data_IF_035655129497
#
_entry.id   IF_035655129497
#
_cell.length_a   1.000
_cell.length_b   1.000
_cell.length_c   1.000
_cell.angle_alpha   90.00
_cell.angle_beta   90.00
_cell.angle_gamma   90.00
#
_symmetry.space_group_name_H-M   'P 1'
#
loop_
_entity.id
_entity.type
_entity.pdbx_description
1 polymer ?
#
# COMPACT_ATOMS: atom_id res chain seq x y z
N UNK A 1 -23.20 -8.77 92.50
CA UNK A 1 -22.09 -8.33 91.76
C UNK A 1 -22.64 -8.02 90.06
N UNK A 2 -23.17 -6.41 89.99
CA UNK A 2 -23.54 -5.85 88.65
C UNK A 2 -21.74 -5.44 88.31
N UNK A 3 -21.79 -4.84 87.16
CA UNK A 3 -20.87 -4.15 86.62
C UNK A 3 -19.54 -5.48 85.58
N UNK A 4 -20.09 -6.46 85.15
CA UNK A 4 -19.15 -7.18 83.74
C UNK A 4 -19.82 -7.11 82.03
N UNK A 5 -21.21 -6.34 82.03
CA UNK A 5 -21.67 -6.15 80.91
C UNK A 5 -21.71 -5.29 80.05
N UNK A 6 -21.26 -4.32 80.77
CA UNK A 6 -21.80 -2.79 79.76
C UNK A 6 -20.13 -2.16 79.21
N UNK A 7 -18.94 -2.30 80.06
CA UNK A 7 -17.64 -2.10 79.72
C UNK A 7 -17.70 -2.66 78.37
N UNK A 8 -17.59 -4.30 78.78
CA UNK A 8 -17.52 -5.25 77.54
C UNK A 8 -17.75 -4.90 75.90
N UNK A 9 -19.22 -4.64 75.90
CA UNK A 9 -20.05 -4.38 75.22
C UNK A 9 -19.43 -2.72 74.35
N UNK A 10 -19.26 -2.10 75.01
CA UNK A 10 -18.67 -0.45 74.91
C UNK A 10 -17.49 -0.74 74.24
N UNK A 11 -16.51 -1.43 74.73
CA UNK A 11 -15.69 -1.63 74.17
C UNK A 11 -15.30 -2.50 72.77
N UNK A 12 -16.21 -3.06 72.86
CA UNK A 12 -16.43 -4.28 71.30
C UNK A 12 -17.14 -3.46 70.21
N UNK A 13 -17.65 -2.53 70.68
CA UNK A 13 -18.57 -1.58 69.60
C UNK A 13 -17.56 -0.26 69.33
N UNK A 14 -16.48 -0.22 70.23
CA UNK A 14 -15.82 0.75 69.59
C UNK A 14 -14.48 0.14 68.54
N UNK A 15 -14.37 -1.19 69.28
CA UNK A 15 -13.57 -2.37 68.16
C UNK A 15 -14.06 -2.55 66.55
N UNK A 16 -15.23 -2.68 66.96
CA UNK A 16 -16.13 -3.10 65.04
C UNK A 16 -15.67 -1.27 64.60
N UNK A 17 -16.53 -0.17 65.58
CA UNK A 17 -16.39 0.97 64.72
C UNK A 17 -15.15 1.26 63.91
N UNK A 18 -13.73 0.86 64.57
CA UNK A 18 -12.44 1.00 64.08
C UNK A 18 -12.10 -0.25 62.79
N UNK A 19 -12.67 -0.86 63.27
CA UNK A 19 -12.23 -1.97 62.34
C UNK A 19 -13.45 -1.64 60.66
N UNK A 20 -14.11 -1.24 60.87
CA UNK A 20 -15.12 -1.26 59.95
C UNK A 20 -14.16 0.32 59.28
N UNK A 21 -14.56 1.20 60.61
CA UNK A 21 -13.57 2.52 59.40
C UNK A 21 -11.92 1.79 58.59
N UNK A 22 -10.97 1.41 59.42
CA UNK A 22 -9.96 0.70 58.23
C UNK A 22 -10.61 0.29 57.28
N UNK A 23 -11.49 -0.48 57.38
CA UNK A 23 -12.14 -1.64 55.72
C UNK A 23 -12.28 -0.28 54.89
N UNK A 24 -13.15 0.67 55.48
CA UNK A 24 -13.52 1.97 54.36
C UNK A 24 -12.03 2.78 54.00
N UNK A 25 -11.14 2.99 54.59
CA UNK A 25 -9.84 3.46 54.21
C UNK A 25 -8.84 2.54 53.05
N UNK A 26 -8.86 1.43 53.59
CA UNK A 26 -8.14 0.02 52.77
C UNK A 26 -9.00 -0.08 51.43
N UNK A 27 -10.45 0.35 51.31
CA UNK A 27 -10.82 0.13 50.26
C UNK A 27 -10.81 1.28 49.48
N UNK A 28 -11.00 2.20 50.38
CA UNK A 28 -10.80 3.71 49.40
C UNK A 28 -9.34 3.84 48.77
N UNK A 29 -8.13 3.24 49.20
CA UNK A 29 -6.72 3.38 48.74
C UNK A 29 -6.93 2.81 47.75
N UNK A 30 -7.11 1.52 48.05
CA UNK A 30 -6.79 0.56 46.66
C UNK A 30 -8.05 0.72 45.19
N UNK A 31 -8.78 1.35 45.43
CA UNK A 31 -9.48 2.09 44.58
C UNK A 31 -9.02 2.89 43.97
N UNK A 32 -7.88 4.17 44.67
CA UNK A 32 -7.56 5.25 44.34
C UNK A 32 -6.65 4.96 43.41
N UNK A 33 -5.84 3.60 43.90
CA UNK A 33 -4.12 3.00 43.27
C UNK A 33 -4.66 2.22 42.03
N UNK A 34 -6.29 1.67 42.09
CA UNK A 34 -6.89 1.10 41.03
C UNK A 34 -6.54 2.30 39.91
N UNK A 35 -7.65 3.47 40.15
CA UNK A 35 -7.50 4.61 39.43
C UNK A 35 -6.74 5.43 38.57
N UNK A 36 -5.36 5.60 39.76
CA UNK A 36 -4.01 5.57 38.96
C UNK A 36 -3.54 5.03 38.52
N UNK A 37 -3.40 3.61 38.61
CA UNK A 37 -2.85 2.79 37.38
C UNK A 37 -3.70 2.77 35.86
N UNK A 38 -5.00 3.22 36.13
CA UNK A 38 -5.58 3.08 34.46
C UNK A 38 -5.67 4.41 33.42
N UNK A 39 -4.89 5.36 34.77
CA UNK A 39 -4.67 6.60 34.16
C UNK A 39 -3.55 6.30 33.55
N UNK A 40 -2.84 6.15 34.16
CA UNK A 40 -1.16 5.57 33.82
C UNK A 40 -1.28 5.33 32.51
N UNK A 41 -2.03 3.49 32.42
CA UNK A 41 -2.15 2.98 31.31
C UNK A 41 -2.81 3.65 29.98
N UNK A 42 -3.54 4.56 29.94
CA UNK A 42 -4.38 5.64 28.97
C UNK A 42 -3.19 6.52 28.66
N UNK A 43 -2.31 6.98 29.80
CA UNK A 43 -1.41 7.94 29.25
C UNK A 43 -0.22 7.19 28.28
N UNK A 44 -0.09 6.21 28.66
CA UNK A 44 1.00 5.36 27.66
C UNK A 44 0.55 4.92 26.43
N UNK A 45 -0.55 4.58 26.17
CA UNK A 45 -1.32 3.82 24.70
C UNK A 45 -1.66 5.09 23.71
N UNK A 46 -1.44 6.86 24.56
CA UNK A 46 -1.70 7.71 23.68
C UNK A 46 -0.03 7.94 22.99
N UNK A 47 0.89 7.75 23.19
CA UNK A 47 2.04 7.35 22.55
C UNK A 47 2.44 6.58 21.36
N UNK A 48 1.06 6.24 20.75
CA UNK A 48 0.95 5.30 19.59
C UNK A 48 1.35 5.90 18.37
N UNK A 49 2.60 5.36 18.12
CA UNK A 49 3.41 5.37 16.81
C UNK A 49 2.87 6.71 15.84
N UNK A 50 3.66 7.91 16.12
CA UNK A 50 3.88 8.66 15.03
C UNK A 50 4.97 7.59 13.91
N UNK A 51 4.39 7.01 12.89
CA UNK A 51 5.21 6.88 11.47
C UNK A 51 5.50 7.87 10.89
N UNK A 52 6.40 8.83 11.27
CA UNK A 52 6.75 9.73 10.05
C UNK A 52 7.04 8.81 8.97
N UNK A 53 5.87 8.91 8.23
CA UNK A 53 5.60 8.60 6.53
C UNK A 53 7.31 9.48 6.15
N UNK A 54 8.05 8.66 6.08
CA UNK A 54 9.06 8.84 5.15
C UNK A 54 8.64 8.56 3.75
N UNK A 55 7.78 9.86 3.36
CA UNK A 55 7.54 10.49 1.84
C UNK A 55 8.91 10.30 1.41
N UNK A 56 9.35 9.61 1.07
CA UNK A 56 10.44 9.83 -0.15
C UNK A 56 9.55 10.52 -1.01
N UNK A 57 10.12 11.33 -1.17
CA UNK A 57 9.93 12.66 -2.28
C UNK A 57 10.43 12.08 -3.63
N UNK A 58 9.44 11.59 -3.96
CA UNK A 58 9.81 10.93 -5.86
C UNK A 58 10.42 12.31 -6.34
N UNK A 59 11.14 12.44 -6.66
CA UNK A 59 11.64 13.96 -7.19
C UNK A 59 10.76 13.72 -8.84
N UNK A 60 9.68 14.43 -9.03
CA UNK A 60 8.62 14.45 -9.53
C UNK A 60 8.89 15.22 -10.99
N UNK A 61 10.43 15.82 -10.35
CA UNK A 61 10.91 16.94 -11.53
C UNK A 61 11.80 16.33 -12.64
N UNK A 62 12.48 15.37 -12.57
CA UNK A 62 13.34 14.43 -13.14
C UNK A 62 13.37 14.42 -14.66
N UNK A 63 11.64 14.25 -15.07
CA UNK A 63 11.06 14.11 -16.74
C UNK A 63 11.67 15.30 -17.50
N UNK A 64 11.91 16.00 -17.03
CA UNK A 64 12.61 17.27 -17.97
C UNK A 64 14.26 17.46 -18.00
N UNK A 65 15.11 15.97 -17.58
CA UNK A 65 16.36 16.02 -17.59
C UNK A 65 16.39 14.96 -18.55
N UNK A 66 15.44 14.09 -18.23
CA UNK A 66 15.80 12.77 -19.15
C UNK A 66 16.03 13.23 -20.88
N UNK A 67 17.03 13.57 -20.99
CA UNK A 67 17.69 13.68 -22.73
C UNK A 67 17.96 11.96 -22.76
N UNK A 68 16.82 11.34 -22.90
CA UNK A 68 17.27 9.85 -23.50
C UNK A 68 16.87 9.95 -25.16
N UNK A 69 17.73 9.53 -25.78
CA UNK A 69 17.70 9.75 -27.74
C UNK A 69 16.56 8.47 -27.24
N UNK A 70 15.62 8.53 -28.50
CA UNK A 70 13.87 7.29 -28.37
C UNK A 70 14.72 5.95 -29.16
N UNK A 71 15.44 6.15 -29.84
CA UNK A 71 16.75 5.54 -30.20
C UNK A 71 17.10 4.44 -29.62
N UNK A 72 17.65 5.22 -28.15
CA UNK A 72 17.98 3.82 -26.74
C UNK A 72 16.98 3.26 -26.12
N UNK A 73 15.86 3.25 -26.75
CA UNK A 73 14.51 3.01 -25.74
C UNK A 73 14.08 1.65 -26.30
N UNK A 74 13.50 0.87 -25.62
CA UNK A 74 12.63 -0.70 -26.08
C UNK A 74 11.50 -0.31 -24.97
N UNK A 75 10.04 -1.08 -25.42
CA UNK A 75 9.50 -0.84 -24.78
C UNK A 75 9.34 -2.58 -24.11
N UNK A 76 8.99 -2.64 -23.03
CA UNK A 76 8.86 -4.21 -22.32
C UNK A 76 7.46 -4.36 -22.28
N UNK A 77 6.80 -5.39 -22.41
CA UNK A 77 5.68 -5.80 -21.99
C UNK A 77 4.73 -5.16 -21.16
N UNK A 78 3.80 -4.74 -20.81
CA UNK A 78 3.20 -3.57 -19.73
C UNK A 78 2.67 -4.40 -18.61
N UNK A 79 2.92 -4.34 -17.65
CA UNK A 79 2.67 -4.98 -16.58
C UNK A 79 0.80 -4.65 -16.16
N UNK A 80 0.23 -5.34 -16.52
CA UNK A 80 -1.31 -5.26 -16.21
C UNK A 80 -2.05 -6.01 -15.01
N UNK A 81 -2.41 -5.06 -14.25
CA UNK A 81 -3.57 -5.87 -13.53
C UNK A 81 -4.67 -5.33 -13.73
N UNK A 82 -5.73 -5.78 -13.06
CA UNK A 82 -7.08 -5.39 -13.45
C UNK A 82 -8.00 -6.92 -12.77
N UNK A 83 -8.78 -6.34 -11.32
CA UNK A 83 -9.56 -7.07 -10.78
C UNK A 83 -10.76 -6.56 -10.90
N UNK A 84 -12.29 -7.29 -11.05
CA UNK A 84 -13.63 -6.83 -10.71
C UNK A 84 -13.71 -7.22 -9.06
N UNK A 85 -14.71 -5.70 -9.02
CA UNK A 85 -15.13 -5.75 -7.53
C UNK A 85 -16.71 -6.04 -7.22
N UNK A 86 -16.73 -6.88 -6.59
CA UNK A 86 -18.31 -7.70 -6.92
C UNK A 86 -18.50 -8.60 -5.43
N UNK A 87 -19.70 -7.89 -4.64
CA UNK A 87 -20.52 -8.17 -3.81
C UNK A 87 -19.01 -8.53 -1.93
N UNK A 88 -18.31 -7.01 -2.92
CA UNK A 88 -17.17 -6.67 -1.72
C UNK A 88 -15.81 -7.72 -1.93
N UNK A 89 -15.82 -8.45 -2.89
CA UNK A 89 -14.56 -9.21 -2.90
C UNK A 89 -14.05 -8.82 -4.46
N UNK A 90 -12.37 -9.13 -4.53
CA UNK A 90 -11.77 -8.85 -5.47
C UNK A 90 -11.66 -10.10 -6.50
N UNK A 91 -12.15 -9.97 -7.71
CA UNK A 91 -12.12 -11.28 -8.57
C UNK A 91 -11.02 -11.01 -9.40
N UNK A 92 -10.27 -11.94 -10.34
CA UNK A 92 -9.52 -11.89 -11.01
C UNK A 92 -10.16 -11.93 -12.31
N UNK A 93 -9.81 -11.76 -13.17
CA UNK A 93 -10.39 -11.88 -14.90
C UNK A 93 -9.38 -11.21 -16.00
N UNK A 94 -8.85 -12.88 -16.42
CA UNK A 94 -7.73 -13.17 -17.14
C UNK A 94 -8.07 -12.26 -18.37
N UNK A 95 -9.47 -12.82 -18.92
CA UNK A 95 -10.09 -12.13 -20.44
C UNK A 95 -9.74 -10.86 -20.53
N UNK A 96 -10.09 -9.95 -19.71
CA UNK A 96 -9.99 -8.24 -19.41
C UNK A 96 -8.75 -7.92 -19.16
N UNK A 97 -7.92 -8.47 -18.03
CA UNK A 97 -6.64 -8.23 -18.57
C UNK A 97 -6.02 -8.33 -19.76
N UNK A 98 -6.00 -9.54 -20.66
CA UNK A 98 -5.63 -9.79 -21.74
C UNK A 98 -6.07 -8.66 -22.94
N UNK A 99 -7.54 -8.51 -22.77
CA UNK A 99 -8.00 -6.92 -23.30
C UNK A 99 -7.38 -6.00 -23.35
N UNK A 100 -6.95 -5.41 -22.19
CA UNK A 100 -6.06 -4.18 -21.63
C UNK A 100 -4.73 -3.73 -22.12
N UNK A 101 -4.12 -5.42 -21.55
CA UNK A 101 -3.08 -5.78 -22.31
C UNK A 101 -2.84 -5.10 -23.53
N UNK A 102 -3.76 -5.85 -24.43
CA UNK A 102 -3.58 -5.59 -25.88
C UNK A 102 -3.71 -4.25 -26.18
N UNK A 103 -4.78 -3.30 -25.42
CA UNK A 103 -5.08 -1.81 -25.78
C UNK A 103 -4.05 -1.17 -25.26
N UNK A 104 -2.94 -1.33 -24.32
CA UNK A 104 -1.63 -0.34 -23.56
C UNK A 104 -0.56 -1.06 -24.82
N UNK A 105 -0.54 -2.09 -25.22
CA UNK A 105 0.38 -2.27 -26.08
C UNK A 105 0.25 -1.66 -27.44
N UNK A 106 -1.26 -1.42 -27.97
CA UNK A 106 -1.10 -1.16 -29.30
C UNK A 106 -1.22 0.72 -29.16
N UNK A 107 -1.38 0.93 -28.00
CA UNK A 107 -1.35 2.82 -27.85
C UNK A 107 0.37 2.84 -28.10
N UNK A 108 1.06 2.27 -26.94
CA UNK A 108 2.57 2.40 -27.09
C UNK A 108 2.82 1.95 -28.05
N UNK A 109 2.97 1.34 -28.82
CA UNK A 109 3.54 1.15 -30.24
C UNK A 109 2.67 2.06 -31.16
N UNK A 110 2.06 2.87 -31.13
CA UNK A 110 2.08 4.22 -32.02
C UNK A 110 2.18 5.50 -31.48
N UNK A 111 2.60 5.37 -30.44
CA UNK A 111 3.43 6.36 -30.17
C UNK A 111 5.41 6.39 -30.26
N UNK A 112 5.48 4.85 -30.28
CA UNK A 112 7.18 4.22 -30.76
C UNK A 112 7.14 3.29 -31.29
N UNK A 113 6.66 3.82 -32.75
CA UNK A 113 6.52 2.60 -33.86
C UNK A 113 7.92 1.98 -33.95
N UNK A 114 9.21 2.81 -33.90
CA UNK A 114 10.29 2.26 -34.19
C UNK A 114 10.72 1.44 -33.30
N UNK A 115 10.55 1.31 -31.69
CA UNK A 115 11.01 1.33 -30.61
C UNK A 115 11.29 -0.75 -30.51
N UNK A 116 12.12 -1.08 -30.60
CA UNK A 116 11.84 -2.55 -30.41
C UNK A 116 11.03 -2.78 -29.15
N UNK A 117 10.27 -4.45 -28.93
CA UNK A 117 9.16 -4.73 -27.89
C UNK A 117 9.77 -6.27 -27.54
N UNK A 118 10.11 -6.05 -26.22
CA UNK A 118 10.41 -7.26 -25.90
C UNK A 118 9.24 -7.90 -25.07
N UNK A 119 9.04 -8.90 -25.46
CA UNK A 119 8.14 -9.86 -24.15
C UNK A 119 8.35 -10.55 -23.32
N UNK A 120 8.89 -9.77 -21.86
CA UNK A 120 8.87 -10.49 -20.71
C UNK A 120 7.82 -11.57 -20.70
N UNK A 121 8.52 -12.49 -20.35
CA UNK A 121 7.64 -13.84 -19.88
C UNK A 121 6.63 -13.73 -18.78
N UNK A 122 6.00 -13.23 -18.69
CA UNK A 122 5.20 -12.99 -17.38
C UNK A 122 4.59 -14.31 -17.57
N UNK A 123 5.02 -15.44 -17.25
CA UNK A 123 4.34 -16.83 -17.59
C UNK A 123 3.35 -16.66 -16.30
N UNK A 124 1.58 -17.13 -16.48
CA UNK A 124 1.17 -18.11 -16.02
C UNK A 124 1.72 -19.54 -15.79
N UNK A 125 2.21 -19.19 -14.60
CA UNK A 125 2.39 -20.95 -14.39
C UNK A 125 1.25 -21.83 -13.61
N UNK A 126 0.76 -20.73 -12.92
CA UNK A 126 -1.07 -21.23 -12.44
C UNK A 126 -1.64 -20.05 -11.70
N UNK A 127 -2.87 -19.64 -11.95
CA UNK A 127 -3.64 -18.96 -11.63
C UNK A 127 -3.25 -17.73 -10.12
N UNK A 128 -1.94 -18.09 -9.63
CA UNK A 128 -1.87 -17.68 -8.25
C UNK A 128 -0.18 -17.35 -7.90
N UNK A 129 0.86 -17.46 -8.60
CA UNK A 129 1.95 -17.79 -7.85
C UNK A 129 2.90 -17.08 -8.93
N UNK A 130 3.48 -16.64 -9.67
CA UNK A 130 4.68 -16.04 -10.72
C UNK A 130 4.06 -14.78 -10.90
N UNK A 131 2.97 -14.18 -11.18
CA UNK A 131 3.16 -12.83 -11.42
C UNK A 131 2.75 -12.12 -9.65
N UNK A 132 2.47 -12.55 -8.76
CA UNK A 132 2.40 -12.19 -7.38
C UNK A 132 3.49 -11.27 -6.84
N UNK A 133 4.92 -12.08 -7.49
CA UNK A 133 5.97 -11.84 -6.81
C UNK A 133 6.49 -10.34 -7.66
N UNK A 134 6.30 -10.62 -9.42
CA UNK A 134 6.86 -9.36 -10.41
C UNK A 134 5.26 -7.78 -10.01
N UNK A 135 4.03 -8.22 -9.59
CA UNK A 135 3.27 -7.76 -9.00
C UNK A 135 3.82 -7.02 -7.71
N UNK A 136 4.32 -7.17 -6.88
CA UNK A 136 4.52 -6.63 -5.91
C UNK A 136 6.08 -6.33 -6.27
N UNK A 137 7.08 -6.20 -6.80
CA UNK A 137 8.58 -5.97 -7.12
C UNK A 137 8.71 -5.05 -7.83
N UNK A 138 7.69 -4.70 -8.69
CA UNK A 138 7.55 -3.65 -9.72
C UNK A 138 6.44 -2.48 -8.91
N UNK A 139 7.14 -1.81 -7.69
CA UNK A 139 6.53 -1.25 -7.07
C UNK A 139 7.65 0.20 -7.22
N UNK A 140 6.95 1.62 -7.12
CA UNK A 140 7.06 3.06 -7.45
C UNK A 140 8.33 3.02 -5.89
N UNK A 141 7.92 2.22 -4.46
CA UNK A 141 9.03 2.58 -3.92
C UNK A 141 10.76 1.94 -4.48
N UNK A 142 10.46 1.32 -5.29
CA UNK A 142 12.06 0.43 -5.13
C UNK A 142 12.80 0.98 -6.62
N UNK A 143 14.11 1.23 -6.05
CA UNK A 143 15.19 1.87 -7.12
C UNK A 143 15.48 0.22 -7.52
N UNK A 144 15.80 -0.98 -7.40
CA UNK A 144 16.40 -1.98 -8.35
C UNK A 144 15.31 -2.37 -8.90
N UNK A 145 15.93 -2.74 -10.00
CA UNK A 145 14.87 -3.32 -11.20
C UNK A 145 14.46 -4.76 -11.24
N UNK A 146 13.92 -5.33 -11.08
CA UNK A 146 13.40 -7.14 -10.83
C UNK A 146 14.22 -7.83 -12.31
N UNK A 147 14.66 -8.93 -12.02
CA UNK A 147 15.74 -9.62 -12.88
C UNK A 147 14.84 -9.92 -13.91
N UNK A 148 13.64 -9.86 -14.00
CA UNK A 148 13.00 -10.75 -14.78
C UNK A 148 12.40 -9.14 -15.93
N UNK A 149 12.16 -8.11 -15.30
CA UNK A 149 12.21 -6.94 -15.95
C UNK A 149 13.15 -6.12 -17.06
N UNK A 150 15.00 -6.39 -17.09
CA UNK A 150 15.63 -6.30 -17.01
C UNK A 150 16.09 -7.42 -18.20
N UNK A 151 16.35 -6.32 -19.40
CA UNK A 151 16.34 -6.69 -20.74
C UNK A 151 17.89 -6.25 -21.61
N UNK A 152 18.09 -7.24 -22.70
CA UNK A 152 18.97 -7.46 -23.48
C UNK A 152 18.82 -6.14 -24.63
N UNK A 153 20.12 -6.00 -25.51
CA UNK A 153 19.78 -4.76 -26.52
C UNK A 153 19.34 -3.64 -26.50
N UNK A 154 18.91 -2.87 -25.36
CA UNK A 154 19.37 -1.20 -25.34
C UNK A 154 19.30 -0.86 -24.28
N UNK A 155 20.06 -0.01 -23.66
CA UNK A 155 19.94 0.76 -22.35
C UNK A 155 19.40 0.59 -21.81
N UNK A 156 18.00 1.30 -21.99
CA UNK A 156 17.00 2.19 -21.54
C UNK A 156 15.34 1.01 -22.02
N UNK A 157 14.83 0.71 -20.53
CA UNK A 157 13.46 0.29 -21.63
C UNK A 157 12.07 0.79 -20.50
N UNK A 158 11.23 1.05 -21.77
CA UNK A 158 10.26 1.87 -21.17
C UNK A 158 9.47 0.76 -20.49
N UNK A 159 8.29 0.70 -19.11
CA UNK A 159 7.94 -0.56 -18.33
C UNK A 159 6.50 0.56 -18.27
N UNK A 160 5.59 0.25 -18.69
CA UNK A 160 3.71 0.87 -18.13
C UNK A 160 3.30 -0.67 -17.51
N UNK A 161 3.48 -0.05 -16.07
CA UNK A 161 2.77 -0.88 -15.40
C UNK A 161 1.00 -0.02 -14.93
N UNK A 162 0.23 -1.08 -15.06
CA UNK A 162 -1.21 -0.61 -14.20
C UNK A 162 -2.02 -1.58 -12.74
N UNK A 163 -2.47 -1.03 -12.08
CA UNK A 163 -3.40 -1.18 -11.57
C UNK A 163 -4.77 -1.12 -11.36
N UNK A 164 -5.99 -2.08 -11.97
CA UNK A 164 -7.13 -1.42 -11.93
C UNK A 164 -7.97 -2.31 -11.57
N UNK A 165 -9.08 -1.33 -11.13
CA UNK A 165 -10.66 -1.70 -10.64
C UNK A 165 -11.78 -1.47 -11.47
N UNK A 166 -13.21 -2.67 -12.10
CA UNK A 166 -14.20 -2.43 -12.62
C UNK A 166 -15.09 -3.17 -11.25
N UNK A 167 -16.32 -2.86 -11.97
CA UNK A 167 -17.42 -3.08 -10.93
C UNK A 167 -17.94 -2.48 -10.06
N UNK A 168 -17.85 -2.34 -9.04
CA UNK A 168 -18.98 -1.70 -7.88
C UNK A 168 -17.32 -0.56 -7.19
N UNK A 169 -16.58 -0.93 -8.21
CA UNK A 169 -15.21 0.09 -7.77
C UNK A 169 -14.42 -0.06 -8.96
N UNK A 170 -14.96 1.94 -9.41
CA UNK A 170 -13.90 2.16 -10.73
C UNK A 170 -13.01 2.71 -10.39
N UNK A 171 -11.76 2.53 -10.36
CA UNK A 171 -10.75 3.41 -10.56
C UNK A 171 -9.14 2.71 -10.65
N UNK A 172 -8.18 3.06 -11.30
CA UNK A 172 -6.91 2.63 -11.63
C UNK A 172 -5.47 3.56 -11.21
N UNK A 173 -4.47 2.95 -11.36
CA UNK A 173 -3.19 3.59 -11.67
C UNK A 173 -2.29 3.72 -12.47
N UNK A 174 -2.09 4.50 -13.17
CA UNK A 174 -1.06 4.05 -14.15
C UNK A 174 0.63 4.23 -13.63
N UNK A 175 1.07 3.63 -13.56
CA UNK A 175 2.55 3.56 -13.62
C UNK A 175 3.31 3.80 -15.17
N UNK A 176 4.78 4.77 -14.92
CA UNK A 176 5.23 5.03 -16.33
C UNK A 176 6.87 4.63 -15.44
N UNK A 177 7.64 3.42 -15.87
CA UNK A 177 9.11 3.59 -15.50
C UNK A 177 10.19 3.57 -16.51
N UNK A 178 10.73 4.15 -15.83
CA UNK A 178 12.14 3.87 -17.20
C UNK A 178 13.22 2.58 -16.15
N UNK A 179 13.59 2.23 -17.25
CA UNK A 179 14.72 0.76 -16.61
C UNK A 179 15.46 1.23 -17.17
N UNK A 180 17.14 1.51 -16.76
CA UNK A 180 18.34 1.62 -17.13
C UNK A 180 18.83 0.35 -16.75
N UNK A 181 19.08 -0.34 -18.05
CA UNK A 181 19.06 -2.24 -18.12
C UNK A 181 20.69 -2.69 -17.62
N UNK A 182 21.35 -1.49 -17.62
CA UNK A 182 23.15 -1.51 -17.34
C UNK A 182 23.27 -1.19 -16.29
N UNK A 183 22.46 -0.71 -15.47
CA UNK A 183 22.74 -0.12 -13.99
C UNK A 183 21.69 -1.15 -12.95
N UNK A 184 20.80 -1.52 -13.64
CA UNK A 184 19.81 -2.09 -12.92
C UNK A 184 19.07 -2.06 -12.07
N UNK A 185 18.40 -0.52 -12.29
CA UNK A 185 17.58 0.56 -11.89
C UNK A 185 16.65 0.08 -12.28
N UNK A 186 15.54 0.89 -11.24
CA UNK A 186 14.18 1.00 -11.81
C UNK A 186 14.14 2.23 -11.53
N UNK A 187 13.47 3.36 -12.53
CA UNK A 187 12.73 4.97 -12.15
C UNK A 187 11.35 5.31 -12.26
N UNK A 188 10.24 5.73 -11.31
CA UNK A 188 9.76 5.82 -11.77
C UNK A 188 9.01 7.36 -12.35
N UNK A 189 8.67 7.74 -13.41
CA UNK A 189 8.43 8.80 -13.89
C UNK A 189 7.31 9.29 -14.35
N UNK A 190 5.89 8.14 -13.80
CA UNK A 190 5.30 8.89 -13.75
C UNK A 190 3.76 8.11 -12.60
N UNK A 191 3.24 8.50 -12.33
CA UNK A 191 2.06 8.16 -11.06
C UNK A 191 1.02 8.64 -11.62
N UNK A 192 -0.05 8.09 -12.22
CA UNK A 192 -1.48 8.92 -12.31
C UNK A 192 -2.17 8.18 -11.93
N UNK A 193 -3.34 8.68 -11.60
CA UNK A 193 -4.31 8.12 -10.88
C UNK A 193 -5.79 8.13 -11.43
N UNK A 194 -6.68 7.60 -11.65
CA UNK A 194 -8.30 7.42 -12.19
C UNK A 194 -9.17 7.22 -11.77
N UNK A 195 -10.46 7.34 -11.45
CA UNK A 195 -11.44 7.10 -11.46
C UNK A 195 -12.52 6.72 -12.10
N UNK A 196 -12.15 5.78 -13.07
CA UNK A 196 -13.46 5.59 -14.03
C UNK A 196 -13.10 3.83 -14.61
N UNK A 197 -14.01 3.15 -14.65
CA UNK A 197 -13.34 1.73 -15.87
C UNK A 197 -12.54 1.84 -16.56
N UNK A 198 -10.83 0.97 -16.36
CA UNK A 198 -10.29 0.99 -16.90
C UNK A 198 -11.13 0.12 -18.39
N UNK A 199 -12.17 -0.33 -18.53
CA UNK A 199 -13.05 -1.25 -19.74
C UNK A 199 -13.20 -0.26 -20.74
N UNK A 200 -13.74 1.39 -20.31
CA UNK A 200 -13.97 2.37 -21.24
C UNK A 200 -12.60 2.78 -21.93
N UNK A 201 -12.31 1.32 -22.79
CA UNK A 201 -10.72 1.57 -24.45
C UNK A 201 -10.78 3.15 -24.51
N UNK A 202 -11.23 3.54 -25.30
CA UNK A 202 -11.00 4.79 -25.79
C UNK A 202 -10.36 6.21 -24.72
N UNK A 203 -11.27 6.05 -23.79
CA UNK A 203 -11.22 6.74 -22.09
C UNK A 203 -9.82 6.42 -21.55
N UNK A 204 -9.67 5.06 -21.49
CA UNK A 204 -8.33 4.61 -21.51
C UNK A 204 -6.56 4.70 -22.24
N UNK A 205 -6.68 4.79 -23.33
CA UNK A 205 -6.29 4.89 -24.26
C UNK A 205 -5.95 6.92 -23.75
N UNK A 206 -6.31 7.25 -24.23
CA UNK A 206 -6.05 8.74 -24.11
C UNK A 206 -5.41 9.05 -22.76
N UNK A 207 -5.57 8.30 -21.29
CA UNK A 207 -4.88 8.50 -20.15
C UNK A 207 -3.43 7.69 -20.72
N UNK A 208 -3.34 6.43 -21.05
CA UNK A 208 -1.88 5.72 -21.36
C UNK A 208 -1.16 7.26 -22.24
N UNK A 209 -1.61 7.84 -23.71
CA UNK A 209 -1.01 9.19 -24.48
C UNK A 209 -0.42 9.87 -23.22
N UNK A 210 -1.81 10.75 -22.13
CA UNK A 210 -1.34 11.48 -21.31
C UNK A 210 0.09 11.04 -20.63
N UNK A 211 0.23 9.94 -20.05
CA UNK A 211 1.28 9.64 -19.35
C UNK A 211 2.83 9.31 -20.21
N UNK A 212 2.73 8.94 -21.89
CA UNK A 212 3.43 8.41 -22.42
C UNK A 212 4.20 9.87 -22.72
N UNK A 213 3.63 10.83 -23.26
CA UNK A 213 3.99 11.98 -23.63
C UNK A 213 4.72 13.24 -22.47
N UNK A 214 4.86 12.31 -21.31
CA UNK A 214 6.07 12.61 -19.94
C UNK A 214 7.73 11.85 -20.62
N UNK A 215 7.66 11.84 -21.62
CA UNK A 215 8.90 10.56 -22.01
C UNK A 215 9.22 11.62 -23.40
#
# INVERSE_FOLDING_TARGET
>A
MKYGSVEVRGLAMIALKKKSYIYKLLKFSKQYQMKLHIQLLLLLSLVGCSSTKNVTEVDLNFTNNLKIDKNDLQIITPHIEIKEKRNGKFLATPVERKKLRNVILQTTKSMFPNAPYVEVMFMYRDAYTINLVLEREVSYKKRKAPKEVLTTGKRYSILISTNNYFGELERGVINLFLIDNEKETLQLLKHYQYKHSPLQTEKFKRKILKVLQKL
#
